data_IF_705818866058
#
_entry.id   IF_705818866058
#
_cell.length_a   1.000
_cell.length_b   1.000
_cell.length_c   1.000
_cell.angle_alpha   90.00
_cell.angle_beta   90.00
_cell.angle_gamma   90.00
#
_symmetry.space_group_name_H-M   'P 1'
#
loop_
_entity.id
_entity.type
_entity.pdbx_description
1 polymer ?
#
# COMPACT_ATOMS: atom_id res chain seq x y z
N UNK A 1 27.03 -5.91 5.48
CA UNK A 1 26.86 -4.50 6.17
C UNK A 1 27.00 -3.53 6.20
N UNK A 2 28.35 -3.50 6.24
CA UNK A 2 29.42 -2.64 5.92
C UNK A 2 29.55 -1.52 4.70
N UNK A 3 28.96 -2.16 3.70
CA UNK A 3 28.65 -2.27 2.21
C UNK A 3 27.49 -1.09 1.61
N UNK A 4 26.86 -0.82 3.01
CA UNK A 4 25.30 -0.70 2.45
C UNK A 4 25.38 0.74 3.57
N UNK A 5 24.71 1.77 3.25
CA UNK A 5 24.68 2.76 4.31
C UNK A 5 23.55 2.69 4.97
N UNK A 6 24.50 3.09 5.93
CA UNK A 6 23.36 2.90 7.80
C UNK A 6 23.15 1.47 7.88
N UNK A 7 24.35 0.36 7.10
CA UNK A 7 24.38 -0.86 7.79
C UNK A 7 22.38 -1.96 7.38
N UNK A 8 21.91 -0.96 6.09
CA UNK A 8 21.12 -1.44 6.05
C UNK A 8 20.29 -2.46 4.32
N UNK A 9 20.88 -3.75 5.23
CA UNK A 9 21.14 -5.01 3.86
C UNK A 9 20.30 -5.18 3.51
N UNK A 10 19.96 -5.38 1.98
CA UNK A 10 18.82 -6.11 1.07
C UNK A 10 18.31 -7.03 2.07
N UNK A 11 17.43 -7.18 2.98
CA UNK A 11 16.33 -8.09 3.45
C UNK A 11 15.04 -8.36 2.36
N UNK A 12 14.29 -9.56 3.41
CA UNK A 12 12.76 -9.65 2.79
C UNK A 12 11.83 -8.86 3.08
N UNK A 13 11.04 -8.49 2.35
CA UNK A 13 9.98 -7.78 2.15
C UNK A 13 8.34 -8.60 2.02
N UNK A 14 8.32 -9.16 1.06
CA UNK A 14 7.32 -10.16 0.41
C UNK A 14 8.19 -11.28 -0.56
N UNK A 15 7.57 -12.45 -0.66
CA UNK A 15 7.41 -13.63 -1.39
C UNK A 15 6.53 -14.01 -2.10
N UNK A 16 6.33 -14.06 -3.45
CA UNK A 16 5.03 -14.40 -4.22
C UNK A 16 5.18 -16.02 -3.95
N UNK A 17 3.49 -16.52 -3.61
CA UNK A 17 3.39 -17.65 -2.75
C UNK A 17 3.56 -19.18 -3.91
N UNK A 18 3.10 -18.59 -5.45
CA UNK A 18 3.67 -19.70 -6.40
C UNK A 18 5.15 -19.76 -6.99
N UNK A 19 5.12 -18.43 -7.63
CA UNK A 19 6.76 -18.56 -8.66
C UNK A 19 8.44 -18.22 -7.41
N UNK A 20 8.25 -17.96 -5.93
CA UNK A 20 8.92 -17.43 -5.38
C UNK A 20 9.14 -16.23 -5.54
N UNK A 21 9.20 -15.46 -6.27
CA UNK A 21 9.48 -14.29 -6.54
C UNK A 21 9.41 -13.18 -5.41
N UNK A 22 10.82 -13.00 -5.22
CA UNK A 22 11.14 -12.11 -3.90
C UNK A 22 11.18 -10.40 -4.42
N UNK A 23 10.12 -9.78 -3.28
CA UNK A 23 10.77 -8.35 -3.04
C UNK A 23 11.72 -8.15 -1.78
N UNK A 24 12.55 -7.47 -2.46
CA UNK A 24 13.85 -7.18 -1.28
C UNK A 24 13.87 -6.22 -0.96
N UNK A 25 14.00 -5.54 0.04
CA UNK A 25 14.49 -3.77 0.37
C UNK A 25 15.89 -3.39 1.23
N UNK A 26 16.77 -2.89 0.68
CA UNK A 26 18.16 -2.10 0.94
C UNK A 26 18.01 -0.86 1.01
N UNK A 27 19.18 0.27 1.29
CA UNK A 27 20.06 1.41 1.39
C UNK A 27 20.56 1.30 0.19
N UNK A 28 21.05 2.17 -0.20
CA UNK A 28 22.17 2.18 -1.49
C UNK A 28 23.78 1.64 -1.15
N UNK A 29 23.80 0.79 -2.24
CA UNK A 29 25.49 0.45 -1.78
C UNK A 29 26.53 1.76 -1.71
N UNK A 30 27.61 1.31 -1.22
CA UNK A 30 29.08 2.60 -0.68
C UNK A 30 30.00 2.41 -1.70
N UNK A 31 29.24 2.01 -3.04
CA UNK A 31 30.71 2.30 -4.33
C UNK A 31 31.33 2.98 -4.28
N UNK A 32 31.04 4.82 -4.45
CA UNK A 32 31.97 5.78 -4.54
C UNK A 32 32.48 6.11 -6.01
N UNK A 33 33.33 7.32 -5.59
CA UNK A 33 34.13 7.83 -7.19
C UNK A 33 34.55 6.49 -7.62
N UNK A 34 34.88 5.53 -6.71
CA UNK A 34 36.29 5.29 -7.15
C UNK A 34 35.97 3.36 -7.68
N UNK A 35 34.30 3.61 -7.85
CA UNK A 35 33.25 2.13 -8.06
C UNK A 35 34.34 1.28 -7.33
N UNK A 36 34.11 0.68 -6.13
CA UNK A 36 34.29 0.04 -5.01
C UNK A 36 33.60 -0.88 -4.97
N UNK A 37 34.10 -2.51 -5.05
CA UNK A 37 33.17 -3.41 -4.97
C UNK A 37 33.27 -4.14 -3.46
N UNK A 38 32.18 -4.91 -3.57
CA UNK A 38 32.19 -6.13 -2.23
C UNK A 38 31.96 -7.38 -2.46
N UNK A 39 32.25 -8.37 -2.51
CA UNK A 39 31.85 -9.42 -2.85
C UNK A 39 31.15 -10.12 -1.99
N UNK A 40 30.85 -10.40 -0.75
CA UNK A 40 29.83 -10.43 -0.19
C UNK A 40 28.23 -9.68 -0.54
N UNK A 41 28.33 -8.65 -0.78
CA UNK A 41 27.64 -7.68 -1.04
C UNK A 41 26.92 -8.78 -3.06
N UNK A 42 27.85 -8.59 -3.38
CA UNK A 42 27.43 -9.28 -4.82
C UNK A 42 27.24 -10.28 -4.60
N UNK A 43 27.69 -11.38 -4.45
CA UNK A 43 27.05 -12.93 -3.84
C UNK A 43 25.97 -12.79 -2.71
N UNK A 44 25.48 -11.82 -2.18
CA UNK A 44 24.37 -11.59 -1.28
C UNK A 44 23.13 -11.56 -2.30
N UNK A 45 23.19 -10.71 -3.53
CA UNK A 45 22.75 -10.23 -4.46
C UNK A 45 22.11 -11.72 -5.87
N UNK A 46 23.65 -12.47 -5.95
CA UNK A 46 23.30 -13.59 -6.45
C UNK A 46 22.33 -14.54 -5.64
N UNK A 47 23.12 -14.94 -4.17
CA UNK A 47 21.73 -15.38 -3.46
C UNK A 47 20.38 -15.23 -3.80
N UNK A 48 19.81 -14.11 -3.36
CA UNK A 48 18.71 -13.51 -3.80
C UNK A 48 18.18 -14.16 -5.09
N UNK A 49 18.75 -13.63 -6.03
CA UNK A 49 18.53 -14.87 -7.39
C UNK A 49 18.55 -15.88 -7.57
N UNK A 50 19.17 -16.79 -7.05
CA UNK A 50 19.27 -17.85 -6.99
C UNK A 50 18.33 -18.77 -6.07
N UNK A 51 17.92 -17.90 -5.00
CA UNK A 51 16.67 -18.68 -4.47
C UNK A 51 15.04 -18.33 -5.61
N UNK A 52 15.17 -17.93 -6.47
CA UNK A 52 14.00 -17.79 -7.00
C UNK A 52 14.37 -18.84 -8.55
N UNK A 53 14.02 -20.02 -8.62
CA UNK A 53 14.30 -21.22 -9.48
C UNK A 53 13.53 -20.54 -10.83
N UNK A 54 12.74 -19.28 -11.15
CA UNK A 54 11.92 -19.21 -12.25
C UNK A 54 12.62 -18.28 -12.72
N UNK A 55 13.67 -17.26 -12.78
CA UNK A 55 14.14 -16.38 -13.35
C UNK A 55 16.19 -16.28 -13.59
N UNK A 56 16.98 -15.96 -13.90
CA UNK A 56 17.91 -15.95 -14.38
C UNK A 56 18.38 -14.57 -14.23
N UNK A 57 17.46 -13.66 -13.92
CA UNK A 57 17.90 -12.21 -13.53
C UNK A 57 17.00 -11.36 -12.42
N UNK A 58 18.04 -10.97 -11.63
CA UNK A 58 17.62 -9.93 -10.51
C UNK A 58 17.04 -8.13 -11.30
N UNK A 59 16.12 -7.91 -11.40
CA UNK A 59 15.59 -6.22 -11.22
C UNK A 59 16.06 -5.78 -10.08
N UNK A 60 16.63 -4.59 -10.18
CA UNK A 60 17.19 -3.24 -8.74
C UNK A 60 16.47 -2.05 -9.35
N UNK A 61 15.35 -1.98 -8.69
CA UNK A 61 14.71 -0.52 -9.05
C UNK A 61 15.33 0.39 -7.72
N UNK A 62 16.32 1.15 -8.57
CA UNK A 62 16.39 2.29 -7.53
C UNK A 62 15.12 3.42 -7.61
N UNK A 63 15.51 3.86 -6.71
CA UNK A 63 13.86 4.80 -6.27
C UNK A 63 13.96 6.33 -7.42
N UNK A 64 15.51 6.44 -6.87
CA UNK A 64 15.94 8.01 -7.49
C UNK A 64 16.19 8.31 -9.07
N UNK A 65 15.99 9.28 -9.04
CA UNK A 65 16.15 9.81 -10.80
C UNK A 65 18.16 9.88 -10.66
N UNK A 66 18.42 9.40 -11.92
CA UNK A 66 19.58 8.64 -12.05
C UNK A 66 20.97 10.02 -11.82
N UNK A 67 20.02 11.04 -12.12
CA UNK A 67 21.31 12.34 -11.68
C UNK A 67 21.61 12.35 -10.11
N UNK A 68 20.46 11.90 -9.11
CA UNK A 68 20.78 11.97 -7.90
C UNK A 68 21.57 10.73 -7.54
N UNK A 69 21.33 9.49 -8.04
CA UNK A 69 21.98 8.72 -7.64
C UNK A 69 23.64 8.80 -7.95
N UNK A 70 23.88 9.70 -9.04
CA UNK A 70 25.27 10.03 -9.72
C UNK A 70 26.19 11.01 -8.64
N UNK A 71 25.36 11.55 -8.50
CA UNK A 71 26.02 13.08 -7.38
C UNK A 71 26.06 12.04 -5.36
N UNK A 72 24.70 11.21 -5.29
CA UNK A 72 25.24 10.52 -3.90
C UNK A 72 26.72 9.17 -4.53
N UNK A 73 26.61 9.02 -5.41
CA UNK A 73 28.06 8.21 -6.25
C UNK A 73 29.40 8.71 -5.91
N UNK A 74 29.34 10.13 -6.03
CA UNK A 74 30.61 11.21 -5.84
C UNK A 74 30.55 11.85 -4.76
N UNK A 75 29.27 11.14 -3.54
CA UNK A 75 29.70 11.75 -2.49
C UNK A 75 30.20 10.13 -1.36
N UNK A 76 30.35 8.59 -2.58
CA UNK A 76 30.83 7.92 -1.51
C UNK A 76 29.08 6.72 -1.16
N UNK A 77 28.22 6.85 -1.90
CA UNK A 77 27.49 6.41 -2.02
C UNK A 77 27.88 5.30 -3.46
N UNK A 78 26.42 5.37 -4.28
CA UNK A 78 26.00 4.73 -5.52
C UNK A 78 25.04 3.90 -5.81
N UNK A 79 25.29 2.88 -6.64
CA UNK A 79 24.07 2.17 -7.23
C UNK A 79 25.55 1.40 -8.02
N UNK A 80 24.36 -0.18 -7.91
CA UNK A 80 25.11 -1.35 -8.05
C UNK A 80 25.16 -1.16 -9.96
N UNK A 81 26.43 -1.72 -10.62
CA UNK A 81 26.95 -1.36 -11.76
C UNK A 81 26.77 -3.19 -12.58
N UNK A 82 26.54 -3.30 -13.71
CA UNK A 82 26.69 -4.41 -14.51
C UNK A 82 27.80 -4.97 -14.39
N UNK A 83 29.30 -4.30 -14.52
CA UNK A 83 30.36 -5.01 -14.38
C UNK A 83 30.01 -6.05 -13.40
N UNK A 84 29.85 -5.60 -11.92
CA UNK A 84 30.06 -5.85 -10.51
C UNK A 84 28.54 -6.95 -10.33
N UNK A 85 27.78 -6.13 -10.96
CA UNK A 85 26.15 -7.33 -10.70
C UNK A 85 25.97 -7.52 -12.08
N UNK A 86 26.65 -9.19 -12.64
CA UNK A 86 26.33 -9.13 -14.36
C UNK A 86 24.99 -9.39 -14.51
N UNK A 87 24.42 -9.99 -13.59
CA UNK A 87 23.16 -10.87 -14.09
C UNK A 87 21.91 -9.74 -13.28
N UNK A 88 22.30 -8.95 -12.78
CA UNK A 88 20.90 -7.52 -12.24
C UNK A 88 20.70 -6.22 -13.46
N UNK A 89 19.50 -6.27 -13.57
CA UNK A 89 18.89 -5.25 -14.00
C UNK A 89 18.85 -3.91 -12.81
N UNK A 90 19.35 -3.18 -13.50
CA UNK A 90 19.33 -1.48 -13.08
C UNK A 90 18.10 -0.26 -13.51
N UNK A 91 17.19 -0.23 -12.92
CA UNK A 91 15.75 0.75 -13.37
C UNK A 91 16.60 2.02 -12.61
N UNK A 92 16.40 3.23 -12.83
CA UNK A 92 15.99 4.38 -12.06
C UNK A 92 14.09 4.38 -12.42
N UNK A 93 13.49 4.96 -10.97
CA UNK A 93 12.46 5.45 -10.87
C UNK A 93 12.07 6.71 -11.58
N UNK A 94 13.00 7.57 -11.07
CA UNK A 94 12.78 9.01 -11.22
C UNK A 94 11.90 9.61 -9.71
N UNK A 95 12.05 9.18 -8.74
CA UNK A 95 11.03 9.83 -7.75
C UNK A 95 12.26 10.78 -6.99
N UNK A 96 11.14 11.83 -6.95
CA UNK A 96 12.51 13.09 -5.96
C UNK A 96 12.07 13.05 -4.93
N UNK A 97 13.31 13.82 -4.15
CA UNK A 97 13.84 13.29 -2.42
C UNK A 97 12.80 13.94 -1.80
N UNK A 98 13.00 14.51 -0.58
CA UNK A 98 11.80 14.78 0.43
C UNK A 98 11.71 16.09 0.20
N UNK A 99 12.94 17.61 -0.25
CA UNK A 99 12.75 18.62 -0.17
C UNK A 99 11.74 19.35 -1.38
N UNK A 100 11.80 18.14 -2.39
CA UNK A 100 10.54 18.80 -3.34
C UNK A 100 9.35 18.18 -2.63
N UNK A 101 9.42 17.26 -2.31
CA UNK A 101 7.86 16.59 -2.07
C UNK A 101 7.48 17.86 -1.10
N UNK A 102 7.98 17.86 0.23
CA UNK A 102 7.58 19.16 1.17
C UNK A 102 7.11 20.50 0.13
N UNK A 103 8.04 20.64 -0.52
CA UNK A 103 7.54 22.19 -1.40
C UNK A 103 6.71 22.11 -2.06
N UNK A 104 5.96 20.79 -3.19
CA UNK A 104 4.87 20.55 -3.48
C UNK A 104 3.81 20.56 -2.69
N UNK A 105 3.90 20.20 -1.21
CA UNK A 105 2.69 19.76 -0.27
C UNK A 105 2.49 21.65 -0.11
N UNK A 106 3.53 22.17 -0.12
CA UNK A 106 3.71 23.80 0.88
C UNK A 106 2.37 24.35 -0.54
N UNK A 107 3.09 24.55 -1.34
CA UNK A 107 2.19 24.73 -2.54
C UNK A 107 0.79 24.48 -2.58
N UNK A 108 0.62 23.29 -2.50
CA UNK A 108 -0.78 22.89 -2.86
C UNK A 108 -1.73 23.40 -1.58
N UNK A 109 -1.31 23.38 -0.29
CA UNK A 109 -1.58 23.96 0.68
C UNK A 109 -2.02 25.26 0.69
N UNK A 110 -1.46 26.04 0.22
CA UNK A 110 -1.79 27.56 -0.66
C UNK A 110 -2.46 28.11 -1.87
N UNK A 111 -3.19 26.98 -2.36
CA UNK A 111 -3.95 27.30 -3.34
C UNK A 111 -5.37 26.21 -2.92
N UNK A 112 -5.69 25.36 -1.76
CA UNK A 112 -6.49 24.96 -1.42
C UNK A 112 -6.83 26.00 0.06
N UNK A 113 -6.42 26.65 0.68
CA UNK A 113 -6.51 26.96 1.91
C UNK A 113 -6.21 28.60 2.45
N UNK A 114 -6.80 29.62 2.66
CA UNK A 114 -8.45 29.88 2.68
C UNK A 114 -9.12 29.48 2.15
N UNK A 115 -8.82 29.71 1.19
CA UNK A 115 -10.26 30.19 -0.08
C UNK A 115 -9.56 29.79 -1.41
N UNK A 116 -10.47 28.97 -2.65
CA UNK A 116 -10.10 29.02 -3.81
C UNK A 116 -10.63 29.53 -4.75
N UNK A 117 -9.20 29.75 -5.51
CA UNK A 117 -9.27 29.99 -7.09
C UNK A 117 -9.90 29.48 -7.81
N UNK A 118 -11.41 29.53 -8.38
CA UNK A 118 -12.51 28.59 -9.14
C UNK A 118 -11.51 28.68 -10.41
N UNK A 119 -11.41 30.00 -11.13
CA UNK A 119 -11.07 30.42 -12.28
C UNK A 119 -10.13 29.66 -12.88
N UNK A 120 -8.64 29.42 -11.91
CA UNK A 120 -7.80 28.74 -12.26
C UNK A 120 -7.15 27.49 -11.53
N UNK A 121 -8.08 26.94 -11.02
CA UNK A 121 -8.50 25.52 -9.87
C UNK A 121 -7.28 24.68 -10.72
N UNK A 122 -7.42 24.08 -11.94
CA UNK A 122 -6.31 23.06 -12.55
C UNK A 122 -5.21 23.64 -12.65
N UNK A 123 -5.32 24.75 -13.24
CA UNK A 123 -3.36 25.47 -13.45
C UNK A 123 -3.14 25.29 -12.12
N UNK A 124 -3.43 25.40 -11.22
CA UNK A 124 -3.08 25.94 -9.75
C UNK A 124 -2.57 24.91 -9.07
N UNK A 125 -3.67 23.43 -9.54
CA UNK A 125 -3.29 22.30 -8.85
C UNK A 125 -2.38 21.74 -10.00
N UNK A 126 -1.94 21.76 -10.80
CA UNK A 126 -0.88 21.41 -11.80
C UNK A 126 0.33 22.40 -11.71
N UNK A 127 0.33 23.00 -11.27
CA UNK A 127 1.60 23.87 -11.08
C UNK A 127 2.24 23.88 -9.19
N UNK A 128 1.42 22.82 -8.54
CA UNK A 128 1.93 22.20 -7.64
C UNK A 128 2.63 20.83 -7.69
N UNK A 129 2.57 20.11 -8.99
CA UNK A 129 3.31 19.01 -9.20
C UNK A 129 2.47 17.42 -8.22
N UNK A 130 1.52 18.18 -7.44
CA UNK A 130 1.28 17.01 -6.41
C UNK A 130 1.11 16.19 -7.17
N UNK A 131 0.09 15.75 -8.19
CA UNK A 131 -0.66 14.53 -8.78
C UNK A 131 0.46 14.02 -9.36
N UNK A 132 1.35 14.84 -9.95
CA UNK A 132 2.58 14.30 -10.79
C UNK A 132 3.57 13.57 -9.84
N UNK A 133 3.80 13.56 -8.23
CA UNK A 133 4.75 13.28 -8.04
C UNK A 133 4.00 11.74 -7.24
N UNK A 134 2.36 11.89 -7.03
CA UNK A 134 1.58 10.62 -6.48
C UNK A 134 1.64 9.50 -7.98
N UNK A 135 1.78 9.95 -9.46
CA UNK A 135 1.97 9.48 -10.45
C UNK A 135 3.27 8.61 -10.87
N UNK A 136 4.05 9.52 -10.49
CA UNK A 136 5.46 8.81 -11.05
C UNK A 136 5.44 7.71 -9.97
N UNK A 137 4.72 7.94 -8.25
CA UNK A 137 4.90 6.68 -6.81
C UNK A 137 4.36 5.67 -7.85
N UNK A 138 3.22 6.13 -7.64
CA UNK A 138 2.33 4.66 -8.21
C UNK A 138 2.59 4.01 -9.67
N UNK A 139 3.24 4.38 -10.53
CA UNK A 139 3.95 4.24 -11.40
C UNK A 139 5.36 3.31 -11.19
N UNK A 140 5.76 3.67 -10.42
CA UNK A 140 7.24 2.86 -9.59
C UNK A 140 6.85 1.49 -9.25
N UNK A 141 5.65 1.81 -8.28
CA UNK A 141 4.76 0.39 -7.47
C UNK A 141 4.17 -0.22 -8.56
N UNK A 142 3.64 0.04 -9.62
CA UNK A 142 3.17 -1.03 -10.65
C UNK A 142 4.10 -1.39 -11.64
N UNK A 143 5.30 -0.99 -11.62
CA UNK A 143 6.57 -1.73 -12.18
C UNK A 143 6.88 -2.71 -12.01
N UNK A 144 7.13 -2.77 -10.47
CA UNK A 144 7.63 -3.38 -9.23
C UNK A 144 6.73 -4.46 -9.10
N UNK A 145 5.28 -4.76 -8.81
CA UNK A 145 3.99 -5.83 -9.17
C UNK A 145 4.18 -6.39 -10.50
N UNK A 146 4.29 -5.99 -11.54
CA UNK A 146 4.46 -6.70 -12.42
C UNK A 146 5.80 -7.20 -13.27
N UNK A 147 6.82 -6.61 -12.27
CA UNK A 147 7.85 -7.68 -12.55
C UNK A 147 7.70 -8.77 -11.69
N UNK A 148 7.12 -8.52 -10.73
CA UNK A 148 7.02 -9.81 -10.38
C UNK A 148 5.83 -10.80 -10.22
N UNK A 149 5.16 -10.46 -10.63
CA UNK A 149 3.61 -10.98 -10.83
C UNK A 149 3.90 -11.59 -12.35
N UNK A 150 4.07 -10.82 -13.62
CA UNK A 150 4.09 -11.38 -15.13
C UNK A 150 5.28 -11.79 -15.10
N UNK A 151 6.72 -10.85 -14.66
CA UNK A 151 8.00 -11.24 -15.22
C UNK A 151 8.61 -12.56 -14.25
N UNK A 152 7.69 -12.86 -13.13
CA UNK A 152 7.88 -13.96 -11.83
C UNK A 152 9.27 -13.52 -11.64
N UNK A 153 10.19 -12.09 -11.63
CA UNK A 153 11.46 -12.71 -11.27
C UNK A 153 11.74 -11.22 -10.18
N UNK A 154 12.55 -11.80 -9.17
CA UNK A 154 13.03 -11.81 -8.46
C UNK A 154 13.69 -10.09 -8.01
N UNK A 155 13.12 -8.79 -6.70
CA UNK A 155 13.51 -7.74 -7.03
C UNK A 155 14.04 -6.93 -5.65
N UNK A 156 15.23 -5.97 -5.90
CA UNK A 156 15.67 -5.05 -5.24
C UNK A 156 15.39 -4.11 -5.16
N UNK A 157 14.66 -3.27 -3.99
CA UNK A 157 14.40 -2.11 -4.22
C UNK A 157 14.88 -1.34 -3.18
N UNK A 158 15.94 0.11 -3.62
CA UNK A 158 16.60 1.04 -2.60
C UNK A 158 16.27 2.50 -3.04
N UNK A 159 16.72 3.18 -1.98
CA UNK A 159 17.09 4.56 -2.65
C UNK A 159 18.38 5.10 -2.17
N UNK A 160 18.21 6.36 -1.63
CA UNK A 160 19.49 6.48 -0.60
C UNK A 160 19.49 5.95 0.75
N UNK A 161 18.62 5.80 1.46
CA UNK A 161 18.80 5.69 3.30
C UNK A 161 17.98 4.42 3.32
N UNK A 162 17.04 3.89 2.06
CA UNK A 162 15.93 2.57 2.50
C UNK A 162 15.13 2.78 3.34
N UNK A 163 14.27 4.05 3.70
CA UNK A 163 13.49 4.51 4.72
C UNK A 163 12.22 4.92 4.59
N UNK A 164 12.34 5.91 2.99
CA UNK A 164 11.02 6.99 2.63
C UNK A 164 10.82 6.00 0.99
N UNK A 165 11.06 6.87 0.23
CA UNK A 165 10.37 5.62 -1.15
C UNK A 165 10.80 4.71 -1.23
N UNK A 166 11.81 3.80 -0.79
CA UNK A 166 11.97 2.50 -0.56
C UNK A 166 10.48 1.88 0.08
N UNK A 167 10.09 2.53 1.51
CA UNK A 167 8.61 2.11 1.97
C UNK A 167 7.31 2.40 1.27
N UNK A 168 7.27 3.21 0.67
CA UNK A 168 6.52 3.66 -0.50
C UNK A 168 6.29 2.70 -1.67
N UNK A 169 7.45 2.36 -2.09
CA UNK A 169 7.19 1.31 -3.04
C UNK A 169 7.26 0.09 -2.70
N UNK A 170 7.80 -0.66 -2.00
CA UNK A 170 7.64 -1.84 -1.14
C UNK A 170 6.05 -1.70 -0.96
N UNK A 171 5.65 -1.23 0.29
CA UNK A 171 4.55 -1.45 0.54
C UNK A 171 3.07 -1.22 -0.50
N UNK A 172 3.67 -0.17 -1.37
CA UNK A 172 2.21 0.15 -2.76
C UNK A 172 2.18 -1.24 -3.31
N UNK A 173 3.43 -1.61 -3.70
CA UNK A 173 3.38 -3.33 -4.66
C UNK A 173 3.14 -3.96 -3.86
N UNK A 174 3.07 -4.95 -2.52
CA UNK A 174 2.48 -5.50 -1.60
C UNK A 174 1.02 -4.97 -1.44
N UNK A 175 0.65 -3.89 -1.75
CA UNK A 175 -0.88 -4.31 -1.62
C UNK A 175 -1.27 -4.12 -2.76
N UNK A 176 -0.85 -3.97 -4.06
CA UNK A 176 -1.44 -4.33 -5.31
C UNK A 176 -1.03 -5.93 -5.54
N UNK A 177 0.00 -7.23 -5.47
CA UNK A 177 -0.07 -7.77 -5.11
C UNK A 177 -0.56 -9.17 -3.76
N UNK A 178 -0.87 -8.50 -2.86
CA UNK A 178 -1.26 -9.15 -1.73
C UNK A 178 -2.85 -9.07 -1.16
N UNK A 179 -3.39 -9.74 -1.68
CA UNK A 179 -5.28 -9.20 -0.68
C UNK A 179 -5.30 -9.50 0.58
N UNK A 180 -3.85 -9.78 1.26
CA UNK A 180 -4.12 -9.54 2.97
C UNK A 180 -3.85 -7.75 3.15
N UNK A 181 -3.08 -7.41 2.66
CA UNK A 181 -2.65 -6.15 3.23
C UNK A 181 -3.72 -5.37 2.37
N UNK A 182 -4.95 -5.58 2.14
CA UNK A 182 -6.32 -4.81 1.72
C UNK A 182 -7.32 -4.49 2.88
N UNK A 183 -7.33 -5.93 3.63
CA UNK A 183 -7.97 -6.24 5.08
C UNK A 183 -7.41 -4.63 5.66
N UNK A 184 -8.19 -4.31 6.62
CA UNK A 184 -7.78 -3.39 7.75
C UNK A 184 -6.77 -4.01 8.64
N UNK A 185 -6.76 -5.46 9.37
CA UNK A 185 -5.47 -6.15 10.01
C UNK A 185 -4.87 -6.07 9.03
N UNK A 186 -4.70 -6.61 7.86
CA UNK A 186 -3.44 -6.45 7.19
C UNK A 186 -3.02 -5.09 6.46
N UNK A 187 -3.52 -3.92 6.49
CA UNK A 187 -2.98 -2.67 6.37
C UNK A 187 -2.21 -1.78 7.85
N UNK A 188 -2.69 -2.46 8.66
CA UNK A 188 -2.15 -2.47 10.01
C UNK A 188 -1.20 -2.76 10.24
N UNK A 189 -0.73 -3.83 9.62
CA UNK A 189 0.58 -4.75 9.85
C UNK A 189 1.36 -4.28 8.26
N UNK A 190 0.80 -4.16 7.55
CA UNK A 190 1.95 -3.57 6.61
C UNK A 190 2.85 -2.28 6.86
N UNK A 191 1.96 -1.42 7.63
CA UNK A 191 2.36 -0.02 8.64
C UNK A 191 3.18 -0.46 9.26
N UNK A 192 2.92 -1.10 10.74
CA UNK A 192 3.93 -1.93 11.50
C UNK A 192 4.86 -2.54 11.12
N UNK A 193 4.80 -2.91 9.90
CA UNK A 193 6.25 -3.75 9.45
C UNK A 193 7.21 -3.10 8.50
N UNK A 194 6.53 -2.61 7.45
CA UNK A 194 7.27 -1.56 6.18
C UNK A 194 7.64 -0.16 6.44
N UNK A 195 6.90 0.06 7.39
CA UNK A 195 6.91 1.51 7.90
C UNK A 195 7.69 1.95 9.13
N UNK A 196 6.93 1.37 10.23
CA UNK A 196 7.76 1.30 11.73
C UNK A 196 8.61 0.49 12.06
N UNK A 197 8.86 -0.83 11.71
CA UNK A 197 9.70 -1.68 12.59
C UNK A 197 11.11 -1.06 11.13
N UNK A 198 10.85 -0.87 9.99
CA UNK A 198 12.02 -0.64 8.88
C UNK A 198 12.29 0.34 9.25
N UNK A 199 11.80 1.19 10.00
CA UNK A 199 12.62 2.55 10.26
C UNK A 199 12.03 3.75 9.58
N UNK A 200 11.42 4.19 8.80
CA UNK A 200 10.68 5.10 8.67
C UNK A 200 10.81 6.33 9.84
N UNK A 201 11.16 7.19 9.60
CA UNK A 201 11.39 8.25 10.28
C UNK A 201 10.57 9.39 10.51
N UNK A 202 9.45 8.95 11.07
CA UNK A 202 8.04 9.28 11.84
C UNK A 202 8.35 11.03 12.22
N UNK A 203 9.09 10.16 14.02
CA UNK A 203 9.42 11.67 14.55
C UNK A 203 9.93 12.84 13.83
N UNK A 204 10.82 12.30 13.14
CA UNK A 204 11.51 13.48 12.41
C UNK A 204 11.19 14.05 11.01
N UNK A 205 10.43 13.11 10.20
CA UNK A 205 9.70 13.49 9.02
C UNK A 205 8.25 14.12 9.27
N UNK A 206 7.90 14.23 10.70
CA UNK A 206 6.44 14.82 10.90
C UNK A 206 6.85 16.39 12.04
N UNK A 207 7.92 15.80 12.70
CA UNK A 207 8.36 17.04 13.92
C UNK A 207 7.73 17.02 14.94
N UNK A 208 7.06 15.78 15.54
CA UNK A 208 6.36 15.60 16.42
C UNK A 208 6.75 16.47 17.97
N UNK A 209 5.78 17.21 18.16
CA UNK A 209 6.84 18.05 19.62
C UNK A 209 7.71 19.40 19.39
N UNK A 210 7.84 19.59 18.19
CA UNK A 210 9.70 20.25 17.96
C UNK A 210 8.79 21.42 17.26
N UNK A 211 9.27 22.37 18.06
CA UNK A 211 8.96 23.84 17.75
C UNK A 211 9.74 24.17 15.95
N UNK A 212 10.97 23.80 15.69
CA UNK A 212 11.86 24.02 14.68
C UNK A 212 11.20 23.62 12.94
N UNK A 213 9.71 24.43 12.92
CA UNK A 213 9.20 24.38 11.65
C UNK A 213 9.58 24.50 10.59
N UNK A 214 10.89 25.13 10.41
CA UNK A 214 11.65 25.01 8.80
C UNK A 214 12.73 24.00 8.93
N UNK A 215 12.55 22.95 9.84
CA UNK A 215 14.02 21.75 9.38
C UNK A 215 13.11 20.92 8.01
N UNK A 216 14.17 21.46 7.54
CA UNK A 216 15.17 20.54 5.93
C UNK A 216 14.30 19.15 6.32
N UNK A 217 14.59 18.31 7.36
CA UNK A 217 14.25 16.65 7.27
C UNK A 217 12.79 16.34 7.41
N UNK A 218 11.60 17.42 7.55
CA UNK A 218 10.47 17.31 7.51
C UNK A 218 9.26 16.87 6.24
N UNK A 219 8.90 16.37 5.80
CA UNK A 219 8.67 16.32 4.56
C UNK A 219 7.17 15.13 4.66
N UNK A 220 6.38 14.96 3.48
CA UNK A 220 4.87 14.37 3.64
C UNK A 220 5.54 12.98 3.03
N UNK A 221 6.43 12.16 3.31
CA UNK A 221 6.28 10.62 2.93
C UNK A 221 5.22 9.85 3.22
N UNK A 222 4.85 9.41 4.23
CA UNK A 222 3.57 9.11 4.59
C UNK A 222 2.26 9.29 3.94
N UNK A 223 2.43 10.99 4.11
CA UNK A 223 0.94 11.14 3.58
C UNK A 223 0.70 10.93 2.13
N UNK A 224 1.49 10.79 1.00
CA UNK A 224 1.91 10.43 -0.05
C UNK A 224 1.36 9.24 -0.53
N UNK A 225 2.08 8.44 0.40
CA UNK A 225 1.77 6.91 0.62
C UNK A 225 0.42 6.47 0.75
N UNK A 226 -0.12 6.90 1.79
CA UNK A 226 -1.74 7.11 2.42
C UNK A 226 -2.27 7.73 0.84
N UNK A 227 -2.23 9.06 0.09
CA UNK A 227 -2.72 8.96 -0.99
C UNK A 227 -2.70 8.30 -1.84
N UNK A 228 -1.47 7.65 -2.50
CA UNK A 228 -1.82 6.97 -3.26
C UNK A 228 -2.26 5.63 -2.96
N UNK A 229 -2.73 5.03 -1.89
CA UNK A 229 -3.78 4.18 -1.01
C UNK A 229 -4.77 4.19 -1.68
N UNK A 230 -5.77 5.70 -1.44
CA UNK A 230 -6.50 6.28 -1.75
C UNK A 230 -7.37 6.33 -3.56
N UNK A 231 -6.18 6.50 -4.11
CA UNK A 231 -5.95 6.71 -6.03
C UNK A 231 -6.50 5.22 -5.71
N UNK A 232 -5.89 4.14 -5.01
CA UNK A 232 -6.28 2.33 -5.47
C UNK A 232 -7.68 2.44 -4.80
N UNK A 233 -7.98 3.07 -3.84
CA UNK A 233 -9.29 2.53 -3.02
C UNK A 233 -10.51 3.50 -4.40
N UNK A 234 -9.77 4.84 -4.97
CA UNK A 234 -10.96 5.07 -5.93
C UNK A 234 -11.20 4.50 -7.34
N UNK A 235 -10.19 3.81 -7.60
CA UNK A 235 -10.06 2.87 -8.88
C UNK A 235 -10.58 1.35 -8.58
N UNK A 236 -10.50 1.04 -7.17
CA UNK A 236 -11.02 -0.95 -7.47
C UNK A 236 -11.76 -0.16 -5.66
N UNK A 237 -13.37 0.39 -5.96
CA UNK A 237 -14.12 0.35 -4.59
C UNK A 237 -14.26 -0.64 -4.27
N UNK A 238 -14.19 -2.15 -4.34
CA UNK A 238 -14.76 -3.34 -3.97
C UNK A 238 -13.24 -3.80 -3.13
N UNK A 239 -11.73 -3.61 -3.74
CA UNK A 239 -10.78 -4.56 -3.36
C UNK A 239 -10.12 -3.91 -1.81
N UNK A 240 -10.80 -3.08 -0.88
CA UNK A 240 -10.12 -2.94 -0.10
C UNK A 240 -11.23 -3.06 0.85
N UNK A 241 -10.88 -3.59 2.42
CA UNK A 241 -12.09 -3.21 3.52
C UNK A 241 -12.40 -2.47 4.51
N UNK A 242 -11.12 -1.45 4.01
CA UNK A 242 -11.11 -0.37 4.99
C UNK A 242 -11.76 1.03 3.80
N UNK A 243 -12.66 1.92 4.78
CA UNK A 243 -12.83 2.86 3.99
C UNK A 243 -12.34 4.37 4.06
N UNK A 244 -12.52 5.82 3.25
CA UNK A 244 -12.13 6.93 3.41
C UNK A 244 -11.56 7.17 5.09
N UNK A 245 -12.65 6.93 5.66
CA UNK A 245 -13.08 7.68 7.14
C UNK A 245 -11.25 7.23 7.85
N UNK A 246 -10.90 5.92 7.60
CA UNK A 246 -9.59 4.89 7.98
C UNK A 246 -8.92 5.25 7.54
N UNK A 247 -8.05 6.06 6.65
CA UNK A 247 -7.48 6.47 6.30
C UNK A 247 -6.94 7.88 6.26
N UNK A 248 -8.38 8.74 6.57
CA UNK A 248 -7.89 10.51 6.99
C UNK A 248 -7.88 10.31 8.78
N UNK A 249 -8.21 9.33 9.55
CA UNK A 249 -8.41 8.95 10.96
C UNK A 249 -6.61 8.40 10.82
N UNK A 250 -5.84 7.62 10.58
CA UNK A 250 -4.47 7.70 10.38
C UNK A 250 -4.05 8.58 9.63
N UNK A 251 -3.74 9.36 9.14
CA UNK A 251 -3.58 10.96 8.83
C UNK A 251 -3.37 11.65 10.26
N UNK A 252 -4.77 11.90 10.52
CA UNK A 252 -5.04 12.91 11.75
C UNK A 252 -4.01 12.63 12.93
N UNK A 253 -4.10 10.89 13.24
CA UNK A 253 -3.33 10.30 14.83
C UNK A 253 -1.57 9.97 14.20
N UNK A 254 -1.51 10.40 12.77
CA UNK A 254 0.00 10.52 12.52
C UNK A 254 0.49 12.11 12.96
N UNK A 255 -0.31 12.94 13.00
CA UNK A 255 -0.09 14.24 13.63
C UNK A 255 -0.44 14.15 14.90
N UNK A 256 -1.34 13.71 15.92
CA UNK A 256 -1.89 14.20 16.98
C UNK A 256 -1.25 13.61 18.11
N UNK A 257 -0.54 12.62 17.95
CA UNK A 257 1.00 12.29 19.35
C UNK A 257 -0.18 11.26 20.54
N UNK A 258 -1.50 11.30 20.06
CA UNK A 258 -2.87 10.44 20.84
C UNK A 258 -2.13 9.48 21.35
N UNK A 259 -1.27 8.86 20.28
CA UNK A 259 -1.23 6.93 20.09
C UNK A 259 0.07 7.12 19.99
N UNK A 260 0.79 5.86 20.50
CA UNK A 260 2.31 5.63 20.26
C UNK A 260 2.39 5.60 18.86
N UNK A 261 1.64 4.86 18.20
CA UNK A 261 1.77 4.21 17.01
C UNK A 261 3.05 4.86 15.95
N UNK A 262 2.82 6.19 15.78
CA UNK A 262 3.81 6.90 15.27
C UNK A 262 5.02 7.78 15.94
N UNK A 263 5.30 7.27 17.03
CA UNK A 263 6.39 7.98 17.61
C UNK A 263 7.66 7.65 17.57
N UNK A 264 8.57 8.00 17.41
CA UNK A 264 10.21 7.61 17.40
C UNK A 264 10.78 7.70 15.59
N UNK A 265 12.02 7.07 15.54
CA UNK A 265 12.43 6.99 14.10
C UNK A 265 12.44 5.43 13.91
N UNK A 266 12.87 4.58 14.66
CA UNK A 266 13.46 3.22 14.47
C UNK A 266 12.95 2.12 15.84
N UNK A 267 11.71 1.12 16.04
CA UNK A 267 12.22 -0.24 16.12
C UNK A 267 12.80 0.19 17.83
N UNK A 268 14.31 0.36 17.94
CA UNK A 268 15.36 -0.08 18.68
C UNK A 268 14.73 0.89 19.56
N UNK A 269 14.60 1.99 18.57
CA UNK A 269 14.11 3.96 19.48
C UNK A 269 13.00 3.63 20.33
N UNK A 270 11.70 2.58 19.60
CA UNK A 270 10.36 2.19 20.59
C UNK A 270 10.64 1.92 21.57
N UNK A 271 11.36 1.25 21.84
CA UNK A 271 11.85 -0.27 22.96
C UNK A 271 12.21 0.26 23.96
N UNK A 272 13.40 1.50 23.07
CA UNK A 272 14.33 1.91 24.33
C UNK A 272 13.14 3.19 25.05
N UNK A 273 12.46 3.58 24.71
CA UNK A 273 11.49 4.41 25.29
C UNK A 273 9.99 3.52 25.46
N UNK A 274 10.50 2.52 25.92
CA UNK A 274 9.38 2.01 26.47
C UNK A 274 7.60 2.26 25.51
N UNK A 275 7.60 2.67 24.53
CA UNK A 275 6.51 3.00 23.77
C UNK A 275 5.15 1.73 23.79
N UNK A 276 5.55 0.87 23.96
CA UNK A 276 4.53 -0.35 23.61
C UNK A 276 3.67 -1.08 25.06
N UNK A 277 4.65 -0.05 25.99
CA UNK A 277 3.93 -0.27 27.40
C UNK A 277 3.40 0.87 28.15
N UNK A 278 4.15 2.09 27.69
CA UNK A 278 3.75 3.55 28.07
C UNK A 278 2.80 4.41 27.29
N UNK A 279 2.31 3.46 26.44
CA UNK A 279 1.28 4.54 25.14
C UNK A 279 0.07 3.21 24.56
N UNK A 280 -0.78 3.85 24.19
CA UNK A 280 -1.46 2.66 23.45
C UNK A 280 -1.27 3.26 22.09
N UNK A 281 -1.30 1.86 21.35
CA UNK A 281 -1.83 1.97 19.68
C UNK A 281 -2.77 2.54 19.26
N UNK A 282 -2.88 3.20 18.25
CA UNK A 282 -4.05 3.36 17.40
C UNK A 282 -4.80 2.32 17.21
N UNK A 283 -4.32 1.16 16.68
CA UNK A 283 -5.02 -0.27 16.74
C UNK A 283 -6.18 -0.40 17.48
N UNK A 284 -5.79 -0.41 18.55
CA UNK A 284 -6.34 -0.14 19.16
C UNK A 284 -7.88 0.06 19.50
N UNK A 285 -7.88 1.43 19.29
CA UNK A 285 -8.85 2.58 18.99
C UNK A 285 -9.62 1.97 17.60
N UNK A 286 -8.89 1.87 16.76
CA UNK A 286 -9.39 1.59 15.02
C UNK A 286 -10.26 0.10 15.36
N UNK A 287 -9.68 -0.72 16.17
CA UNK A 287 -10.22 -2.30 16.01
C UNK A 287 -11.00 -2.45 17.17
N UNK A 288 -11.54 -1.52 17.74
CA UNK A 288 -12.95 -1.36 18.84
C UNK A 288 -14.28 -1.03 17.98
N UNK A 289 -14.18 0.04 16.67
CA UNK A 289 -15.39 0.09 15.97
C UNK A 289 -14.75 -0.08 14.61
N UNK A 290 -14.80 -1.17 13.99
CA UNK A 290 -14.55 -1.72 12.93
C UNK A 290 -15.96 -1.26 11.76
N UNK A 291 -16.64 -1.38 12.54
CA UNK A 291 -18.12 -0.77 11.52
C UNK A 291 -17.77 0.46 10.91
N UNK A 292 -17.04 1.76 11.57
CA UNK A 292 -16.82 2.89 11.14
C UNK A 292 -15.94 3.21 10.32
N UNK A 293 -15.00 1.77 10.28
CA UNK A 293 -14.05 2.12 9.23
C UNK A 293 -14.13 1.13 8.02
N UNK A 294 -15.09 0.40 7.96
CA UNK A 294 -15.52 -0.63 7.11
C UNK A 294 -16.34 -0.30 5.81
N UNK A 295 -15.76 -1.06 4.61
CA UNK A 295 -16.23 -0.61 3.55
C UNK A 295 -17.17 -1.65 2.79
N UNK A 296 -18.47 -1.28 2.98
CA UNK A 296 -19.84 -1.84 2.64
C UNK A 296 -19.45 -2.64 1.16
N UNK A 297 -18.87 -2.59 0.35
CA UNK A 297 -18.73 -3.06 -1.39
C UNK A 297 -17.63 -3.79 -0.86
N UNK A 298 -16.51 -4.00 -0.02
CA UNK A 298 -15.34 -5.00 -0.19
C UNK A 298 -15.77 -6.49 -0.64
N UNK A 299 -15.11 -6.79 -1.43
CA UNK A 299 -14.95 -8.81 -1.93
C UNK A 299 -14.03 -8.87 -1.50
N UNK A 300 -13.78 -9.93 -0.89
CA UNK A 300 -12.25 -10.99 -0.86
C UNK A 300 -11.94 -11.70 -2.00
N UNK A 301 -11.36 -10.58 -2.72
CA UNK A 301 -10.91 -12.10 -4.16
C UNK A 301 -9.58 -12.23 -3.62
N UNK A 302 -9.18 -13.65 -3.44
CA UNK A 302 -8.11 -13.96 -2.93
C UNK A 302 -7.11 -13.82 -4.54
N UNK A 303 -5.92 -13.49 -4.05
CA UNK A 303 -4.78 -13.61 -5.15
C UNK A 303 -4.98 -13.07 -6.25
N UNK A 304 -5.78 -11.93 -6.01
CA UNK A 304 -6.37 -11.17 -7.41
C UNK A 304 -5.49 -9.94 -7.27
N UNK A 305 -4.08 -10.01 -8.13
CA UNK A 305 -3.52 -9.01 -8.36
C UNK A 305 -4.22 -7.23 -8.82
N UNK A 306 -3.54 -6.09 -8.20
CA UNK A 306 -4.16 -4.66 -8.86
C UNK A 306 -3.17 -3.75 -9.63
N UNK A 307 -3.86 -3.58 -10.60
CA UNK A 307 -2.63 -2.81 -11.51
C UNK A 307 -3.66 -1.38 -11.55
N UNK A 308 -3.47 -0.18 -10.88
CA UNK A 308 -3.95 1.05 -10.66
C UNK A 308 -3.37 1.67 -12.20
N UNK A 309 -3.95 2.54 -12.69
CA UNK A 309 -3.82 2.97 -13.72
C UNK A 309 -3.28 4.60 -13.24
N UNK A 310 -1.63 4.79 -13.24
CA UNK A 310 -1.04 5.48 -13.01
C UNK A 310 -0.81 6.85 -14.36
N UNK A 311 -2.09 7.77 -14.16
CA UNK A 311 -2.29 8.32 -15.31
C UNK A 311 -2.61 9.57 -14.38
N UNK A 312 -2.59 11.28 -15.11
CA UNK A 312 -2.76 12.72 -14.44
C UNK A 312 -4.30 12.33 -15.21
N UNK A 313 -5.35 11.38 -15.97
CA UNK A 313 -6.01 11.75 -16.15
C UNK A 313 -7.10 10.55 -15.14
N UNK A 314 -6.60 9.97 -14.62
CA UNK A 314 -7.24 8.73 -13.92
C UNK A 314 -6.68 8.90 -12.51
N UNK A 315 -5.74 10.11 -11.79
CA UNK A 315 -5.44 10.16 -10.38
C UNK A 315 -6.46 11.54 -10.20
N UNK A 316 -7.07 11.67 -8.85
CA UNK A 316 -8.16 12.79 -8.31
C UNK A 316 -7.39 13.36 -6.89
N UNK A 317 -7.02 14.99 -7.27
CA UNK A 317 -6.84 15.21 -6.27
C UNK A 317 -7.95 14.80 -4.38
N UNK A 318 -7.40 14.09 -3.92
CA UNK A 318 -8.00 13.99 -2.40
C UNK A 318 -8.75 15.46 -1.65
N UNK A 319 -9.90 15.47 -2.52
CA UNK A 319 -10.46 16.71 -1.56
C UNK A 319 -11.00 16.51 -0.46
N UNK A 320 -11.53 15.32 0.05
CA UNK A 320 -11.91 14.64 1.50
C UNK A 320 -10.86 14.78 2.98
N UNK A 321 -9.53 14.94 1.93
CA UNK A 321 -8.21 14.99 2.95
C UNK A 321 -7.70 16.81 2.96
N UNK A 322 -7.33 17.13 1.76
CA UNK A 322 -6.77 18.52 1.73
C UNK A 322 -7.74 19.71 1.06
N UNK A 323 -9.22 19.36 1.43
CA UNK A 323 -10.12 20.53 1.14
C UNK A 323 -11.20 20.45 2.31
N UNK A 324 -10.73 19.61 3.57
CA UNK A 324 -12.00 19.50 4.18
C UNK A 324 -12.50 20.36 5.18
N UNK A 325 -11.15 20.78 5.26
CA UNK A 325 -11.71 22.38 6.31
C UNK A 325 -12.48 23.61 5.34
N UNK A 326 -12.84 23.72 4.24
CA UNK A 326 -13.51 24.64 3.20
C UNK A 326 -14.73 24.06 3.65
N UNK A 327 -15.42 25.61 4.27
CA UNK A 327 -16.64 25.22 4.39
C UNK A 327 -18.12 24.85 3.38
N UNK A 328 -17.35 25.38 2.04
CA UNK A 328 -18.08 25.77 0.92
C UNK A 328 -17.41 24.31 -0.04
N UNK A 329 -17.02 23.21 0.43
CA UNK A 329 -17.04 22.17 -0.15
C UNK A 329 -16.61 21.22 0.62
N UNK A 330 -17.57 21.30 1.60
CA UNK A 330 -17.88 20.05 2.73
C UNK A 330 -18.90 19.49 2.13
N UNK A 331 -18.88 17.91 2.35
CA UNK A 331 -20.23 17.32 1.90
C UNK A 331 -20.95 17.66 3.22
N UNK A 332 -22.62 17.95 3.11
CA UNK A 332 -23.00 18.14 4.06
C UNK A 332 -23.48 16.83 4.82
N UNK A 333 -23.33 15.58 3.99
CA UNK A 333 -23.68 14.48 5.17
C UNK A 333 -22.11 14.04 4.97
N UNK A 334 -21.70 13.46 6.47
CA UNK A 334 -20.35 12.76 6.06
C UNK A 334 -20.26 11.31 5.30
N UNK A 335 -19.70 11.12 4.65
CA UNK A 335 -19.49 9.65 3.39
C UNK A 335 -19.64 8.30 4.46
N UNK A 336 -18.36 8.32 5.68
CA UNK A 336 -19.17 7.51 6.48
C UNK A 336 -20.26 7.15 7.28
N UNK A 337 -21.34 7.84 7.89
CA UNK A 337 -21.85 7.70 8.31
C UNK A 337 -23.30 6.88 7.02
N UNK A 338 -23.21 7.30 5.49
CA UNK A 338 -24.01 6.65 4.74
C UNK A 338 -23.67 5.10 4.33
N UNK A 339 -22.08 4.91 4.53
CA UNK A 339 -21.24 3.33 4.79
C UNK A 339 -21.83 2.46 5.54
N UNK A 340 -21.88 3.35 6.61
CA UNK A 340 -22.07 2.59 8.07
C UNK A 340 -23.50 1.93 7.91
N UNK A 341 -24.68 2.83 7.90
CA UNK A 341 -25.81 2.39 7.38
C UNK A 341 -25.98 1.43 6.05
N UNK A 342 -25.46 1.42 4.85
CA UNK A 342 -25.21 0.32 4.18
C UNK A 342 -24.66 -0.68 4.54
N UNK A 343 -23.71 -0.85 5.75
CA UNK A 343 -23.06 -2.46 6.29
C UNK A 343 -24.34 -3.05 6.99
N UNK A 344 -25.30 -1.68 8.04
CA UNK A 344 -26.16 -2.65 8.72
C UNK A 344 -27.78 -3.15 7.63
N UNK A 345 -27.31 -1.91 6.22
CA UNK A 345 -28.25 -2.80 5.71
C UNK A 345 -27.98 -4.09 4.71
N UNK A 346 -26.96 -4.24 4.40
CA UNK A 346 -26.06 -5.55 3.70
C UNK A 346 -26.52 -6.34 4.97
N UNK A 347 -26.14 -6.38 6.17
CA UNK A 347 -25.85 -7.53 7.37
C UNK A 347 -27.71 -8.25 7.21
N UNK A 348 -28.39 -7.31 7.30
CA UNK A 348 -30.10 -7.57 7.12
C UNK A 348 -30.23 -8.38 5.61
N UNK A 349 -29.74 -7.61 4.95
CA UNK A 349 -30.17 -8.84 3.75
C UNK A 349 -29.52 -10.10 3.28
N UNK A 350 -28.48 -10.45 4.17
CA UNK A 350 -27.79 -11.30 3.99
C UNK A 350 -28.35 -12.45 5.04
N UNK A 351 -28.85 -11.64 6.44
CA UNK A 351 -29.76 -12.51 7.04
C UNK A 351 -30.62 -13.37 6.23
N UNK A 352 -31.64 -12.32 5.80
CA UNK A 352 -32.46 -12.82 5.21
C UNK A 352 -32.51 -13.94 4.19
N UNK A 353 -31.75 -13.62 3.02
CA UNK A 353 -30.98 -14.52 2.13
C UNK A 353 -30.66 -15.70 2.75
N UNK A 354 -30.04 -15.99 4.01
CA UNK A 354 -29.49 -17.38 4.64
C UNK A 354 -31.11 -17.86 5.03
N UNK A 355 -32.20 -16.94 5.47
CA UNK A 355 -33.58 -17.25 6.00
C UNK A 355 -34.27 -17.98 5.02
N UNK A 356 -34.13 -17.50 3.63
CA UNK A 356 -35.23 -17.80 2.81
C UNK A 356 -34.31 -18.98 2.46
N UNK A 357 -33.21 -19.24 1.99
CA UNK A 357 -32.34 -20.24 1.89
C UNK A 357 -32.58 -21.64 2.26
N UNK A 358 -32.85 -21.37 4.36
CA UNK A 358 -33.05 -22.73 4.98
C UNK A 358 -34.43 -22.91 4.84
N UNK A 359 -35.52 -22.30 4.93
CA UNK A 359 -36.91 -22.36 4.18
C UNK A 359 -36.98 -23.50 2.69
N UNK A 360 -36.28 -23.13 1.74
CA UNK A 360 -36.24 -23.72 0.63
C UNK A 360 -35.38 -24.78 1.13
N UNK A 361 -34.53 -25.09 1.46
CA UNK A 361 -33.97 -26.25 1.85
C UNK A 361 -35.13 -27.19 3.19
N UNK A 362 -35.93 -26.83 3.50
CA UNK A 362 -37.08 -27.30 4.51
C UNK A 362 -38.18 -27.65 3.33
N UNK A 363 -38.34 -27.10 2.80
CA UNK A 363 -39.79 -27.55 1.60
C UNK A 363 -39.28 -28.73 0.63
N UNK A 364 -37.98 -28.48 0.02
CA UNK A 364 -36.92 -29.46 -0.18
C UNK A 364 -37.11 -31.01 -0.37
N UNK A 365 -36.95 -30.97 1.30
CA UNK A 365 -37.39 -31.98 1.76
C UNK A 365 -37.86 -32.48 2.04
N UNK A 366 -38.93 -32.49 2.63
CA UNK A 366 -40.37 -32.41 2.48
C UNK A 366 -41.22 -32.79 1.69
N UNK A 367 -41.18 -32.38 0.45
CA UNK A 367 -41.37 -32.69 -1.23
C UNK A 367 -40.74 -33.95 -1.41
N UNK A 368 -39.79 -34.23 -1.10
CA UNK A 368 -38.85 -35.44 -1.31
C UNK A 368 -39.47 -36.72 -0.44
N UNK A 369 -39.98 -36.79 0.97
CA UNK A 369 -40.68 -37.56 1.65
C UNK A 369 -42.24 -37.82 1.25
N UNK A 370 -42.77 -36.97 0.86
CA UNK A 370 -43.84 -37.72 -0.12
C UNK A 370 -43.99 -38.32 -1.63
N UNK A 371 -42.71 -38.43 -1.79
CA UNK A 371 -42.50 -39.40 -3.10
C UNK A 371 -42.28 -40.57 -2.85
N UNK A 372 -42.36 -41.39 -1.61
CA UNK A 372 -42.20 -42.84 -1.56
C UNK A 372 -43.56 -43.55 -1.30
N UNK A 373 -44.31 -43.41 -2.08
CA UNK A 373 -44.97 -44.51 -2.37
C UNK A 373 -45.97 -44.67 -3.71
N UNK A 374 -45.53 -45.85 -5.06
CA UNK A 374 -46.22 -45.70 -5.73
C UNK A 374 -46.53 -46.99 -5.76
N UNK A 375 -47.75 -47.75 -6.21
CA UNK A 375 -48.41 -48.82 -6.28
C UNK A 375 -48.03 -49.45 -7.63
N UNK A 376 -47.60 -50.62 -7.15
CA UNK A 376 -47.21 -51.64 -8.65
C UNK A 376 -48.30 -52.32 -9.12
N UNK A 377 -48.76 -51.47 -10.38
CA UNK A 377 -49.78 -52.38 -10.71
C UNK A 377 -49.15 -53.11 -12.16
N UNK A 378 -50.19 -54.39 -11.82
CA UNK A 378 -50.22 -55.17 -12.47
C UNK A 378 -50.82 -54.86 -14.04
N UNK A 379 -50.12 -55.26 -15.21
CA UNK A 379 -50.32 -54.97 -16.63
C UNK A 379 -50.57 -56.42 -17.01
N UNK A 380 -51.98 -56.48 -17.40
CA UNK A 380 -52.27 -58.26 -18.17
C UNK A 380 -52.71 -57.71 -19.46
N UNK A 381 -51.45 -58.23 -20.65
CA UNK A 381 -51.96 -58.67 -21.99
C UNK A 381 -53.10 -58.95 -22.33
N UNK A 382 -53.86 -57.77 -23.23
CA UNK A 382 -55.06 -58.20 -24.29
C UNK A 382 -53.89 -58.55 -25.85
N UNK A 383 -54.88 -59.85 -26.04
CA UNK A 383 -54.41 -60.35 -27.17
C UNK A 383 -55.01 -60.01 -28.55
N UNK A 384 -54.12 -59.67 -29.35
CA UNK A 384 -55.04 -59.52 -30.88
C UNK A 384 -54.01 -60.11 -31.78
N UNK A 385 -55.10 -60.91 -32.92
CA UNK A 385 -54.96 -62.11 -33.69
C UNK A 385 -54.71 -61.52 -34.76
N UNK A 386 -53.28 -61.54 -35.67
CA UNK A 386 -53.67 -62.15 -36.88
C UNK A 386 -52.32 -63.54 -37.11
#
# INVERSE_FOLDING_TARGET
AAFRAKGRVPVLSWIHPESQATITRCSQPLVGPNDKRCKEDEKYLQTIMDANAQSHKLTIFDARQNSVADTNKAKGGGYENESAYPNAELIFLEIHNIHVMRESLRKLKEIVYPSIDESHWLSNVDGTHWLEYIRVLLAGAVRIADKIESGKTSVVIHCSDGWDRTSQLTSLAMLMLDSYYRTIKGFEALIEKEWISFGHRFALRVGHGDDNHADADRSPIFLQFIDCVWQMTRQFPSAFEFNELFLITILDHLYSCLFGTFLCNCEQQRIKEDVYTNTISLWSYINSQLDEFSNPFFVNYENHVLYPVASMSHLELWVNYYVRWNPRMRPQMPIHQNLKELLAIKAELQKRVEDLQREMATRTISSSSERGSSPTHSATPVHTSV
#
